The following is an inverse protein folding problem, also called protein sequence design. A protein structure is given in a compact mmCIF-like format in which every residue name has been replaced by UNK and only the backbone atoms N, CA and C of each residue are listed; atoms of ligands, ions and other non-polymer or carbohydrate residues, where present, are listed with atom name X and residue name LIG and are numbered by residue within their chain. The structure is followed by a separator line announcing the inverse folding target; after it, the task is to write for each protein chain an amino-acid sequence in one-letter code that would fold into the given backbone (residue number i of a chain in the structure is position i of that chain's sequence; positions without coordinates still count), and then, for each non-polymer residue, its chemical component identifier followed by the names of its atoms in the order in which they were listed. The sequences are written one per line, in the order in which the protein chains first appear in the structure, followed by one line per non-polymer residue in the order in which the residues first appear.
data_IF_587955825923
#
_entry.id   IF_587955825923
#
_cell.length_a   1.000
_cell.length_b   1.000
_cell.length_c   1.000
_cell.angle_alpha   90.00
_cell.angle_beta   90.00
_cell.angle_gamma   90.00
#
_symmetry.space_group_name_H-M   'P 1'
#
loop_
_entity.id
_entity.type
_entity.pdbx_description
1 polymer ?
#
# COMPACT_ATOMS: atom_id res chain seq x y z
N UNK A 1 53.09 -23.90 -22.86
CA UNK A 1 52.37 -24.19 -22.44
C UNK A 1 51.28 -25.23 -23.62
N UNK A 2 51.01 -25.82 -23.02
CA UNK A 2 50.50 -27.08 -24.43
C UNK A 2 48.72 -26.43 -24.45
N UNK A 3 48.44 -26.07 -25.63
CA UNK A 3 47.77 -25.48 -26.14
C UNK A 3 45.80 -26.10 -25.79
N UNK A 4 46.28 -27.22 -25.58
CA UNK A 4 44.98 -28.07 -24.70
C UNK A 4 44.38 -27.91 -23.32
N UNK A 5 45.69 -27.57 -22.61
CA UNK A 5 45.73 -27.43 -21.19
C UNK A 5 44.91 -26.37 -21.13
N UNK A 6 45.76 -25.21 -22.06
CA UNK A 6 45.44 -23.81 -22.27
C UNK A 6 43.28 -23.67 -22.17
N UNK A 7 42.97 -24.55 -23.56
CA UNK A 7 41.81 -24.49 -24.50
C UNK A 7 40.57 -24.88 -22.60
N UNK A 8 41.23 -26.25 -22.06
CA UNK A 8 40.70 -26.68 -21.26
C UNK A 8 40.40 -25.79 -19.73
N UNK A 9 41.47 -25.15 -19.55
CA UNK A 9 41.16 -23.78 -18.46
C UNK A 9 40.37 -23.01 -18.79
N UNK A 10 40.10 -22.18 -19.88
CA UNK A 10 39.36 -21.38 -20.10
C UNK A 10 38.25 -21.73 -20.80
N UNK A 11 37.86 -22.73 -21.36
CA UNK A 11 36.78 -23.71 -21.15
C UNK A 11 36.02 -23.44 -19.70
N UNK A 12 36.50 -23.92 -18.70
CA UNK A 12 36.32 -24.32 -17.26
C UNK A 12 36.01 -23.12 -16.52
N UNK A 13 36.89 -22.12 -16.79
CA UNK A 13 37.03 -20.87 -16.15
C UNK A 13 35.28 -19.76 -17.08
N UNK A 14 35.01 -20.20 -17.93
CA UNK A 14 34.08 -19.67 -18.93
C UNK A 14 33.04 -20.49 -18.38
N UNK A 15 32.94 -21.64 -18.36
CA UNK A 15 31.55 -22.30 -17.68
C UNK A 15 31.24 -22.05 -16.22
N UNK A 16 32.02 -21.87 -15.29
CA UNK A 16 32.20 -21.39 -14.32
C UNK A 16 31.82 -20.36 -14.01
N UNK A 17 32.17 -19.25 -14.60
CA UNK A 17 31.63 -17.58 -14.83
C UNK A 17 30.40 -17.53 -15.12
N UNK A 18 29.63 -18.18 -16.40
CA UNK A 18 28.32 -18.74 -16.56
C UNK A 18 27.49 -19.24 -15.43
N UNK A 19 27.88 -20.22 -14.35
CA UNK A 19 27.40 -20.72 -14.12
C UNK A 19 27.17 -19.68 -12.84
N UNK A 20 28.23 -18.61 -12.44
CA UNK A 20 27.87 -18.15 -11.38
C UNK A 20 26.89 -16.65 -11.38
N UNK A 21 27.29 -16.23 -12.97
CA UNK A 21 25.78 -15.17 -12.97
C UNK A 21 24.80 -16.09 -13.39
N UNK A 22 24.66 -17.18 -14.00
CA UNK A 22 22.78 -17.38 -13.88
C UNK A 22 22.54 -18.19 -11.82
N UNK A 23 23.57 -18.31 -11.22
CA UNK A 23 23.24 -18.37 -10.18
C UNK A 23 23.41 -17.31 -9.17
N UNK A 24 23.60 -15.88 -9.85
CA UNK A 24 23.50 -14.49 -8.98
C UNK A 24 22.31 -14.30 -9.35
N UNK A 25 22.35 -14.06 -10.94
CA UNK A 25 20.54 -13.52 -11.29
C UNK A 25 19.45 -14.35 -10.57
N UNK A 26 19.45 -15.70 -10.69
CA UNK A 26 18.78 -16.23 -10.44
C UNK A 26 18.44 -16.07 -8.89
N UNK A 27 18.84 -16.20 -7.88
CA UNK A 27 19.25 -16.11 -6.55
C UNK A 27 18.42 -14.34 -6.35
N UNK A 28 19.12 -13.27 -7.19
CA UNK A 28 18.43 -11.62 -7.11
C UNK A 28 16.61 -12.01 -7.54
N UNK A 29 16.30 -12.41 -8.66
CA UNK A 29 14.94 -12.59 -8.82
C UNK A 29 14.30 -13.27 -7.81
N UNK A 30 14.49 -14.70 -7.75
CA UNK A 30 13.90 -15.21 -6.42
C UNK A 30 13.69 -14.64 -4.91
N UNK A 31 15.19 -13.45 -4.55
CA UNK A 31 14.92 -13.40 -3.46
C UNK A 31 14.01 -11.41 -3.41
N UNK A 32 14.35 -10.93 -4.55
CA UNK A 32 13.56 -9.88 -4.46
C UNK A 32 11.65 -10.53 -5.09
N UNK A 33 11.37 -11.36 -5.95
CA UNK A 33 9.85 -11.49 -5.98
C UNK A 33 9.42 -12.02 -4.36
N UNK A 34 10.00 -12.81 -3.61
CA UNK A 34 9.76 -13.41 -2.54
C UNK A 34 9.32 -11.99 -1.46
N UNK A 35 10.07 -10.85 -1.58
CA UNK A 35 10.07 -9.45 -0.97
C UNK A 35 8.87 -8.82 -1.50
N UNK A 36 8.44 -8.98 -2.69
CA UNK A 36 7.44 -8.31 -3.51
C UNK A 36 6.31 -8.48 -2.93
N UNK A 37 6.19 -10.17 -2.65
CA UNK A 37 5.07 -10.79 -2.45
C UNK A 37 4.83 -10.76 -0.78
N UNK A 38 5.55 -10.48 -0.10
CA UNK A 38 5.33 -10.19 1.43
C UNK A 38 3.96 -9.88 2.32
N UNK A 39 3.43 -10.48 2.90
CA UNK A 39 2.17 -10.22 2.89
C UNK A 39 2.59 -9.43 4.71
N UNK A 40 2.32 -8.63 4.93
CA UNK A 40 2.16 -7.71 6.41
C UNK A 40 1.38 -8.18 7.05
N UNK A 41 2.00 -8.66 8.51
CA UNK A 41 0.96 -9.09 9.46
C UNK A 41 0.87 -8.08 10.57
N UNK A 42 -0.35 -7.07 10.52
CA UNK A 42 -0.35 -6.18 12.17
C UNK A 42 -1.56 -6.72 12.90
N UNK A 43 -1.11 -6.88 14.07
CA UNK A 43 -2.22 -7.19 15.36
C UNK A 43 -2.52 -5.57 15.58
N UNK A 44 -4.03 -5.24 14.92
CA UNK A 44 -4.48 -4.40 15.59
C UNK A 44 -6.16 -4.52 16.41
N UNK A 45 -6.31 -3.65 17.22
CA UNK A 45 -7.13 -3.69 18.04
C UNK A 45 -8.54 -2.93 17.43
N UNK A 46 -10.03 -3.52 17.15
CA UNK A 46 -11.13 -2.84 16.98
C UNK A 46 -11.57 -1.61 17.32
N UNK A 47 -11.31 -0.37 16.49
CA UNK A 47 -11.61 0.62 17.57
C UNK A 47 -13.22 0.52 17.07
N UNK A 48 -13.69 1.64 17.87
CA UNK A 48 -15.66 1.49 17.60
C UNK A 48 -15.90 2.87 16.69
N UNK A 49 -16.54 3.06 15.31
CA UNK A 49 -16.83 4.40 15.17
C UNK A 49 -17.94 4.95 15.97
N UNK A 50 -18.09 6.33 15.92
CA UNK A 50 -19.07 6.44 16.57
C UNK A 50 -20.16 7.33 15.50
N UNK A 51 -21.18 7.74 16.05
CA UNK A 51 -21.82 7.89 14.84
C UNK A 51 -23.18 8.73 15.34
N UNK A 52 -22.66 9.34 16.47
CA UNK A 52 -23.21 11.13 16.68
C UNK A 52 -22.74 11.89 15.79
N UNK A 53 -23.51 12.90 15.96
CA UNK A 53 -23.43 13.97 14.56
C UNK A 53 -21.81 14.71 14.66
N UNK A 54 -21.70 14.69 16.02
CA UNK A 54 -20.60 15.95 16.64
C UNK A 54 -19.48 14.95 16.26
N UNK A 55 -19.37 13.78 16.37
CA UNK A 55 -18.03 12.94 15.90
C UNK A 55 -17.63 13.04 14.61
N UNK A 56 -18.75 13.05 13.68
CA UNK A 56 -19.11 12.86 11.98
C UNK A 56 -18.48 14.15 11.80
N UNK A 57 -18.73 15.17 12.15
CA UNK A 57 -18.16 16.83 11.95
C UNK A 57 -16.96 16.72 12.60
N UNK A 58 -16.64 16.08 13.46
CA UNK A 58 -14.67 16.43 13.74
C UNK A 58 -14.24 15.35 12.86
N UNK A 59 -14.77 14.02 12.23
CA UNK A 59 -14.17 13.00 11.23
C UNK A 59 -13.94 14.24 10.15
N UNK A 60 -15.02 14.76 9.64
CA UNK A 60 -15.10 15.72 8.35
C UNK A 60 -13.99 16.46 8.43
N UNK A 61 -13.81 17.34 9.53
CA UNK A 61 -12.75 18.28 10.21
C UNK A 61 -11.07 17.82 9.90
N UNK A 62 -10.70 16.32 10.49
CA UNK A 62 -9.87 15.73 9.96
C UNK A 62 -9.38 15.16 9.12
N UNK A 63 -10.37 14.88 7.96
CA UNK A 63 -10.97 14.56 6.39
C UNK A 63 -10.07 16.06 5.65
N UNK A 64 -10.47 17.21 5.97
CA UNK A 64 -10.12 18.04 4.93
C UNK A 64 -8.64 18.25 5.90
N UNK A 65 -8.21 18.75 7.04
CA UNK A 65 -7.18 19.45 7.91
C UNK A 65 -6.15 18.16 7.51
N UNK A 66 -6.09 17.22 7.00
CA UNK A 66 -5.39 16.53 7.05
C UNK A 66 -4.47 15.68 5.95
N UNK A 67 -5.29 16.53 4.58
CA UNK A 67 -4.99 16.35 3.17
C UNK A 67 -5.59 15.03 2.64
N UNK A 68 -6.35 14.13 3.51
CA UNK A 68 -7.03 12.99 2.62
C UNK A 68 -7.45 13.61 1.54
N UNK A 69 -8.54 14.56 1.58
CA UNK A 69 -9.42 15.31 0.33
C UNK A 69 -8.75 15.13 -1.15
N UNK A 70 -7.08 15.44 -1.09
CA UNK A 70 -6.18 15.55 -1.71
C UNK A 70 -5.93 14.65 -2.94
N UNK A 71 -5.55 13.64 -2.34
CA UNK A 71 -5.74 12.36 -3.05
C UNK A 71 -7.14 11.81 -3.30
N UNK A 72 -8.52 11.63 -2.31
CA UNK A 72 -9.54 11.05 -2.53
C UNK A 72 -10.68 11.59 -2.90
N UNK A 73 -10.34 12.70 -2.85
CA UNK A 73 -11.52 13.94 -3.44
C UNK A 73 -12.57 14.34 -2.28
N UNK A 74 -13.22 15.55 -2.30
CA UNK A 74 -13.55 16.21 -1.67
C UNK A 74 -14.86 15.42 -1.08
N UNK A 75 -15.36 14.18 -1.91
CA UNK A 75 -16.85 13.43 -2.42
C UNK A 75 -16.17 11.73 -1.62
N UNK A 76 -14.99 11.39 -1.38
CA UNK A 76 -14.37 10.25 -1.26
C UNK A 76 -14.19 9.53 -2.51
N UNK A 77 -14.61 9.72 -4.03
CA UNK A 77 -14.63 9.25 -4.54
C UNK A 77 -13.48 8.69 -5.77
N UNK A 78 -12.19 9.29 -5.26
CA UNK A 78 -10.78 8.89 -6.06
C UNK A 78 -10.29 10.16 -6.26
N UNK A 79 -9.18 10.30 -7.00
CA UNK A 79 -8.52 11.45 -7.93
C UNK A 79 -7.50 10.46 -8.81
N UNK A 80 -6.81 10.97 -9.58
CA UNK A 80 -5.59 10.71 -10.24
C UNK A 80 -4.95 11.84 -10.07
N UNK A 81 -3.83 11.17 -8.76
CA UNK A 81 -2.59 11.58 -8.04
C UNK A 81 -1.28 12.07 -9.05
N UNK A 82 -0.89 11.18 -9.72
CA UNK A 82 0.73 11.91 -10.17
C UNK A 82 0.31 10.67 -11.82
N UNK A 83 0.81 11.39 -12.83
CA UNK A 83 0.54 11.31 -14.37
C UNK A 83 1.25 11.55 -15.08
N UNK A 84 2.79 10.98 -15.00
CA UNK A 84 3.98 11.24 -15.28
C UNK A 84 3.81 11.35 -16.58
N UNK A 85 4.86 11.67 -17.42
CA UNK A 85 5.35 11.07 -18.67
C UNK A 85 6.58 10.12 -18.56
N UNK A 86 6.86 9.80 -18.04
CA UNK A 86 7.76 8.50 -17.49
C UNK A 86 6.98 7.27 -17.84
N UNK A 87 5.54 7.22 -17.52
CA UNK A 87 4.11 6.14 -17.26
C UNK A 87 3.78 6.10 -16.06
N UNK A 88 4.60 7.18 -14.77
CA UNK A 88 3.70 6.37 -13.44
C UNK A 88 2.81 7.09 -13.85
N UNK A 89 1.55 5.96 -13.18
CA UNK A 89 0.38 6.58 -13.29
C UNK A 89 -0.27 6.26 -11.71
N UNK A 90 -0.56 6.77 -10.84
CA UNK A 90 -1.24 6.77 -9.37
C UNK A 90 -2.52 7.35 -9.54
N UNK A 91 -3.58 6.17 -8.85
CA UNK A 91 -4.92 6.77 -8.89
C UNK A 91 -5.00 6.42 -7.46
N UNK A 92 -5.40 7.52 -6.67
CA UNK A 92 -6.14 7.04 -5.44
C UNK A 92 -7.58 6.73 -5.35
N UNK A 93 -8.24 5.43 -4.72
CA UNK A 93 -9.29 4.63 -5.17
C UNK A 93 -10.59 5.06 -4.00
N UNK A 94 -11.76 5.38 -5.02
CA UNK A 94 -13.07 5.22 -4.50
C UNK A 94 -12.99 4.62 -2.77
N UNK A 95 -13.03 5.40 -1.71
CA UNK A 95 -13.25 5.25 -0.58
C UNK A 95 -14.67 4.98 -0.16
N UNK A 96 -15.59 5.49 -0.87
CA UNK A 96 -17.03 5.82 -0.56
C UNK A 96 -17.68 4.00 -0.32
N UNK A 97 -18.69 3.41 0.25
CA UNK A 97 -19.58 2.74 -0.24
C UNK A 97 -19.49 2.26 -1.75
N UNK A 98 -19.93 2.91 -1.98
CA UNK A 98 -19.74 3.00 -3.81
C UNK A 98 -18.74 2.00 -4.71
N UNK A 99 -17.91 1.75 -3.50
CA UNK A 99 -16.68 0.76 -4.13
C UNK A 99 -16.53 -0.66 -3.03
N UNK A 100 -17.35 -2.01 -4.02
CA UNK A 100 -17.56 -2.96 -3.28
C UNK A 100 -16.36 -3.69 -2.85
N UNK A 101 -14.93 -3.05 -2.85
CA UNK A 101 -13.67 -3.58 -2.31
C UNK A 101 -13.96 -3.11 -0.76
N UNK A 102 -14.60 -1.43 -0.61
CA UNK A 102 -14.37 -0.61 0.90
C UNK A 102 -15.87 -1.00 1.48
N UNK A 103 -17.10 -1.50 0.72
CA UNK A 103 -18.20 -1.98 1.30
C UNK A 103 -17.79 -3.46 2.52
N UNK A 104 -16.81 -4.01 1.77
CA UNK A 104 -16.67 -5.25 3.09
C UNK A 104 -15.20 -4.92 3.59
N UNK A 105 -15.22 -3.84 4.13
CA UNK A 105 -14.27 -3.08 5.01
C UNK A 105 -14.17 -3.76 6.78
N UNK A 106 -13.87 -4.65 7.17
CA UNK A 106 -13.91 -4.68 8.01
C UNK A 106 -13.46 -3.39 9.33
N UNK A 107 -13.73 -2.89 10.63
CA UNK A 107 -12.89 -1.88 11.34
C UNK A 107 -11.98 -2.43 11.12
N UNK A 108 -10.86 -3.61 11.59
CA UNK A 108 -9.83 -3.83 11.88
C UNK A 108 -8.88 -3.38 10.00
N UNK A 109 -9.21 -3.35 9.28
CA UNK A 109 -9.35 -2.91 7.97
C UNK A 109 -8.97 -1.38 7.41
N UNK A 110 -9.73 -0.72 7.94
CA UNK A 110 -9.72 0.62 8.07
C UNK A 110 -8.36 1.09 9.05
N UNK A 111 -8.37 0.18 10.19
CA UNK A 111 -6.91 0.83 11.08
C UNK A 111 -5.67 0.40 10.15
N UNK A 112 -5.73 -1.03 9.57
CA UNK A 112 -4.40 -1.22 8.94
C UNK A 112 -3.97 -0.43 7.59
N UNK A 113 -5.17 0.04 6.89
CA UNK A 113 -5.18 1.18 5.97
C UNK A 113 -4.85 2.30 5.75
N UNK A 114 -5.63 3.02 6.93
CA UNK A 114 -4.84 4.38 7.69
C UNK A 114 -3.97 4.21 8.23
N UNK A 115 -3.35 3.42 9.40
CA UNK A 115 -2.43 3.93 10.05
C UNK A 115 -1.71 3.49 10.07
N UNK A 116 -1.40 2.51 9.22
CA UNK A 116 -0.25 1.07 9.27
C UNK A 116 -0.03 1.14 7.71
N UNK A 117 -0.80 1.70 7.00
CA UNK A 117 -0.55 1.30 5.25
C UNK A 117 -0.67 0.17 4.82
N UNK A 118 -1.28 -0.84 5.31
CA UNK A 118 -1.70 -2.15 4.37
C UNK A 118 -3.34 -2.53 4.55
N UNK A 119 -3.26 -2.57 2.84
CA UNK A 119 -4.34 -3.37 2.43
C UNK A 119 -4.95 -4.50 3.01
N UNK A 120 -6.44 -4.83 3.11
CA UNK A 120 -6.92 -5.77 3.59
C UNK A 120 -5.73 -6.95 2.94
N UNK A 121 -6.00 -7.05 1.96
CA UNK A 121 -4.96 -8.40 1.36
C UNK A 121 -3.67 -8.21 2.14
N UNK A 122 -3.58 -7.71 2.70
CA UNK A 122 -1.70 -8.13 3.53
C UNK A 122 -0.95 -7.01 2.82
N UNK A 123 -0.89 -6.40 1.69
CA UNK A 123 0.09 -5.53 0.90
C UNK A 123 -0.10 -4.52 1.39
N UNK A 124 1.31 -3.94 1.29
CA UNK A 124 1.48 -2.10 1.55
C UNK A 124 0.82 -1.16 0.50
N UNK A 125 -0.06 -0.47 1.03
CA UNK A 125 -0.64 0.69 0.24
C UNK A 125 0.74 1.86 -0.36
N UNK A 126 0.71 2.18 -1.36
CA UNK A 126 1.65 2.97 -1.88
C UNK A 126 1.52 4.09 -1.76
N UNK A 127 2.18 5.43 -1.48
CA UNK A 127 1.97 6.80 -1.72
C UNK A 127 1.13 7.47 -0.47
N UNK A 128 0.13 6.50 -0.02
CA UNK A 128 -1.05 6.84 1.35
C UNK A 128 0.09 7.26 2.43
N UNK A 129 -0.10 8.38 2.90
CA UNK A 129 1.34 8.86 4.03
C UNK A 129 0.71 8.24 5.05
N UNK A 130 0.52 6.94 5.08
CA UNK A 130 -0.09 6.68 6.80
C UNK A 130 0.68 6.50 8.26
N UNK A 131 1.78 7.21 7.69
CA UNK A 131 2.68 7.71 8.77
C UNK A 131 2.91 8.71 9.32
N UNK A 132 2.04 9.87 8.57
CA UNK A 132 1.92 10.61 9.49
C UNK A 132 0.50 10.59 10.26
N UNK A 133 -0.69 9.57 9.86
CA UNK A 133 -1.67 8.77 10.54
C UNK A 133 -1.36 8.47 11.32
N UNK A 134 -0.45 7.57 11.91
CA UNK A 134 -0.25 6.58 12.90
C UNK A 134 0.25 6.99 14.23
N UNK A 135 -0.51 8.11 14.16
CA UNK A 135 -0.20 8.80 15.72
C UNK A 135 -1.93 9.26 15.84
N UNK A 136 -2.45 8.81 15.17
CA UNK A 136 -4.27 9.68 15.51
C UNK A 136 -4.77 8.21 16.39
N UNK A 137 -5.54 9.39 17.68
CA UNK A 137 -6.32 8.82 19.10
C UNK A 137 -7.52 7.62 18.40
N UNK A 138 -7.69 6.82 19.27
CA UNK A 138 -8.68 5.61 18.41
C UNK A 138 -9.74 6.79 18.29
N UNK A 139 -10.32 8.04 19.31
CA UNK A 139 -11.40 8.91 19.18
C UNK A 139 -11.07 9.12 17.23
N UNK A 140 -9.66 9.89 16.88
CA UNK A 140 -9.88 11.20 15.84
C UNK A 140 -9.87 9.62 14.64
N UNK A 141 -9.34 8.42 14.97
CA UNK A 141 -9.76 7.60 14.20
C UNK A 141 -10.71 7.43 13.62
N UNK A 142 -11.38 6.95 14.96
CA UNK A 142 -13.03 6.32 15.15
C UNK A 142 -13.78 7.32 14.53
N UNK A 143 -13.64 8.58 14.66
CA UNK A 143 -13.84 10.10 14.16
C UNK A 143 -13.99 10.24 12.61
N UNK A 144 -12.83 9.88 12.17
CA UNK A 144 -12.69 10.09 10.86
C UNK A 144 -13.26 8.67 9.90
N UNK A 145 -13.14 8.01 10.06
CA UNK A 145 -13.76 6.25 9.60
C UNK A 145 -15.00 6.72 9.37
N UNK A 146 -15.72 7.35 10.81
CA UNK A 146 -17.35 7.58 10.44
C UNK A 146 -17.82 8.51 9.72
N UNK A 147 -16.48 9.87 9.63
CA UNK A 147 -17.20 10.64 8.16
C UNK A 147 -16.61 9.85 6.79
N UNK A 148 -15.93 8.81 6.52
CA UNK A 148 -15.36 8.34 5.23
C UNK A 148 -16.93 7.64 4.98
N UNK A 149 -17.36 6.87 6.32
CA UNK A 149 -18.54 6.11 6.00
C UNK A 149 -20.18 6.76 5.83
N UNK A 150 -19.92 7.91 6.06
CA UNK A 150 -21.08 8.39 5.99
C UNK A 150 -21.48 9.10 4.64
N UNK A 151 -20.19 9.73 3.56
CA UNK A 151 -20.17 10.06 2.38
C UNK A 151 -20.73 8.85 1.69
N UNK A 152 -21.68 9.70 0.48
CA UNK A 152 -22.54 9.01 -0.57
C UNK A 152 -21.75 8.11 -1.15
N UNK A 153 -22.40 6.94 -1.71
CA UNK A 153 -22.08 5.82 -2.76
C UNK A 153 -22.28 6.46 -4.05
N UNK A 154 -20.99 6.79 -5.19
CA UNK A 154 -21.03 7.75 -5.90
C UNK A 154 -20.82 8.98 -5.83
N UNK A 155 -19.81 9.40 -5.72
CA UNK A 155 -19.65 10.79 -5.52
C UNK A 155 -20.24 11.79 -6.45
#
# INVERSE_FOLDING_TARGET
MDVKRFYRIASSAAVAFIVFVVIAVGSTYWWGGRKLVRKIDVSVQPVAFPTDTGAVDHGKYLYESRGCMDCHGANGAGKQVFDEANGLRVRAPDITRGNPDIEKYQPRDWDLAIRHGVAPSGRPLLIMPSEDYNRLSDNDFGALVAYVRSLPAGG
#
